data_IF_348562014762
#
_entry.id   IF_348562014762
#
_cell.length_a   1.000
_cell.length_b   1.000
_cell.length_c   1.000
_cell.angle_alpha   90.00
_cell.angle_beta   90.00
_cell.angle_gamma   90.00
#
_symmetry.space_group_name_H-M   'P 1'
#
loop_
_entity.id
_entity.type
_entity.pdbx_description
1 polymer ?
#
# COMPACT_ATOMS: atom_id res chain seq x y z
N UNK A 1 27.02 28.38 8.02
CA UNK A 1 26.48 27.02 7.28
C UNK A 1 25.05 27.38 7.13
N UNK A 2 24.92 27.10 5.71
CA UNK A 2 23.60 27.17 5.29
C UNK A 2 23.08 25.62 5.45
N UNK A 3 21.84 25.31 5.88
CA UNK A 3 21.30 23.80 5.93
C UNK A 3 20.87 23.49 4.75
N UNK A 4 21.41 22.75 4.50
CA UNK A 4 20.49 21.23 3.16
C UNK A 4 19.67 20.85 3.25
N UNK A 5 18.34 20.83 3.13
CA UNK A 5 17.27 20.21 3.16
C UNK A 5 16.89 19.42 2.60
N UNK A 6 17.01 18.10 2.79
CA UNK A 6 16.63 16.94 1.97
C UNK A 6 15.56 16.75 2.28
N UNK A 7 14.95 16.94 0.58
CA UNK A 7 13.23 16.35 0.64
C UNK A 7 13.27 14.99 -0.15
N UNK A 8 12.74 14.14 0.88
CA UNK A 8 12.75 12.18 0.27
C UNK A 8 11.02 12.69 0.10
N UNK A 9 10.38 12.63 -1.31
CA UNK A 9 9.09 12.40 -1.57
C UNK A 9 9.20 11.28 -1.69
N UNK A 10 8.28 10.36 -1.01
CA UNK A 10 7.57 8.98 -1.32
C UNK A 10 6.25 9.04 -1.96
N UNK A 11 6.51 8.83 -3.41
CA UNK A 11 5.25 8.50 -3.92
C UNK A 11 4.90 6.84 -3.84
N UNK A 12 3.94 6.84 -2.86
CA UNK A 12 3.12 6.01 -2.88
C UNK A 12 1.93 5.54 -3.79
N UNK A 13 2.55 4.97 -4.89
CA UNK A 13 2.18 4.32 -5.81
C UNK A 13 0.77 2.85 -5.17
N UNK A 14 -0.15 3.65 -4.59
CA UNK A 14 -1.03 2.64 -4.29
C UNK A 14 -1.98 1.76 -6.01
N UNK A 15 -1.12 0.79 -5.81
CA UNK A 15 -1.28 -0.35 -7.09
C UNK A 15 -2.77 -0.56 -6.78
N UNK A 16 -3.56 -0.11 -7.25
CA UNK A 16 -4.79 0.05 -7.69
C UNK A 16 -5.63 -1.52 -8.51
N UNK A 17 -5.36 -2.54 -7.56
CA UNK A 17 -6.24 -3.78 -8.04
C UNK A 17 -7.47 -3.20 -7.90
N UNK A 18 -8.51 -4.12 -8.89
CA UNK A 18 -9.45 -4.01 -9.48
C UNK A 18 -10.45 -5.27 -8.57
N UNK A 19 -11.64 -4.95 -8.07
CA UNK A 19 -12.60 -6.27 -7.58
C UNK A 19 -13.28 -6.61 -8.55
N UNK A 20 -13.50 -7.92 -8.73
CA UNK A 20 -14.72 -8.69 -9.37
C UNK A 20 -15.62 -8.76 -8.22
N UNK A 21 -17.09 -8.04 -9.00
CA UNK A 21 -18.32 -8.92 -8.35
C UNK A 21 -19.10 -10.15 -8.94
N UNK A 22 -19.57 -10.75 -8.43
CA UNK A 22 -20.41 -11.75 -8.41
C UNK A 22 -21.55 -11.99 -8.33
N UNK A 23 -22.81 -12.24 -9.36
CA UNK A 23 -24.33 -12.42 -8.91
C UNK A 23 -24.92 -13.25 -9.63
N UNK A 24 -26.05 -14.25 -8.69
CA UNK A 24 -26.28 -15.49 -9.72
C UNK A 24 -27.95 -15.24 -9.45
N UNK A 25 -28.03 -15.56 -10.53
CA UNK A 25 -29.73 -16.14 -10.81
C UNK A 25 -30.29 -17.31 -11.25
N UNK A 26 -31.20 -17.99 -10.37
CA UNK A 26 -31.67 -19.24 -11.26
C UNK A 26 -32.97 -19.43 -11.42
N UNK A 27 -33.00 -20.14 -12.66
CA UNK A 27 -34.31 -20.46 -13.22
C UNK A 27 -34.66 -21.84 -13.25
N UNK A 28 -35.57 -22.12 -12.40
CA UNK A 28 -35.93 -23.84 -12.34
C UNK A 28 -36.61 -24.56 -13.33
N UNK A 29 -37.54 -23.63 -14.46
CA UNK A 29 -38.29 -24.14 -15.13
C UNK A 29 -37.53 -24.06 -16.63
N UNK A 30 -38.03 -24.85 -18.05
CA UNK A 30 -38.32 -26.33 -17.52
C UNK A 30 -36.71 -26.93 -17.71
N UNK A 31 -35.43 -26.23 -18.14
CA UNK A 31 -34.22 -26.46 -18.38
C UNK A 31 -33.07 -26.33 -17.60
N UNK A 32 -33.45 -26.03 -15.84
CA UNK A 32 -32.46 -25.96 -15.25
C UNK A 32 -31.05 -25.17 -15.70
N UNK A 33 -31.68 -24.07 -15.57
CA UNK A 33 -30.63 -22.76 -16.08
C UNK A 33 -30.63 -22.12 -15.27
N UNK A 34 -28.75 -21.64 -14.87
CA UNK A 34 -28.16 -20.82 -13.70
C UNK A 34 -27.60 -19.53 -14.57
N UNK A 35 -27.67 -18.09 -14.07
CA UNK A 35 -27.33 -17.35 -15.26
C UNK A 35 -26.50 -16.50 -13.92
N UNK A 36 -25.03 -16.50 -14.32
CA UNK A 36 -23.86 -16.27 -13.44
C UNK A 36 -23.56 -14.63 -14.68
N UNK A 37 -23.20 -13.62 -13.36
CA UNK A 37 -23.15 -12.43 -13.96
C UNK A 37 -21.97 -11.52 -13.22
N UNK A 38 -20.91 -11.64 -14.03
CA UNK A 38 -20.02 -10.68 -13.28
C UNK A 38 -18.89 -9.73 -14.14
N UNK A 39 -19.01 -8.86 -12.43
CA UNK A 39 -18.43 -7.59 -13.30
C UNK A 39 -17.25 -7.19 -12.74
N UNK A 40 -16.61 -6.06 -13.08
CA UNK A 40 -14.98 -5.66 -13.17
C UNK A 40 -15.04 -4.32 -12.44
N UNK A 41 -14.16 -3.76 -11.03
CA UNK A 41 -14.38 -2.64 -10.89
C UNK A 41 -13.18 -1.75 -11.73
N UNK A 42 -12.44 -2.35 -12.67
CA UNK A 42 -11.21 -1.83 -13.35
C UNK A 42 -11.91 -0.66 -14.23
N UNK A 43 -10.61 0.58 -14.01
CA UNK A 43 -10.84 1.42 -14.95
C UNK A 43 -10.90 1.42 -16.76
N UNK A 44 -9.67 0.54 -16.42
CA UNK A 44 -9.71 -0.08 -18.23
C UNK A 44 -10.64 -1.12 -18.64
N UNK A 45 -11.55 -0.75 -19.98
CA UNK A 45 -12.11 -1.63 -20.67
C UNK A 45 -11.88 -2.89 -21.20
N UNK A 46 -10.29 -2.88 -21.35
CA UNK A 46 -9.99 -3.62 -21.96
C UNK A 46 -9.66 -5.19 -21.50
N UNK A 47 -10.50 -5.79 -21.27
CA UNK A 47 -10.49 -7.37 -21.00
C UNK A 47 -9.71 -8.18 -22.05
N UNK A 48 -8.51 -8.92 -21.80
CA UNK A 48 -7.81 -9.74 -22.30
C UNK A 48 -8.37 -10.90 -22.03
N UNK A 49 -9.08 -11.45 -21.50
CA UNK A 49 -9.60 -12.62 -20.98
C UNK A 49 -10.40 -12.40 -19.87
N UNK A 50 -11.31 -13.95 -19.61
CA UNK A 50 -12.32 -14.02 -18.37
C UNK A 50 -12.56 -15.89 -18.93
N UNK A 51 -12.66 -16.09 -17.20
CA UNK A 51 -13.08 -17.33 -17.44
C UNK A 51 -13.77 -17.96 -16.12
N UNK A 52 -14.75 -18.92 -16.41
CA UNK A 52 -15.69 -19.32 -15.49
C UNK A 52 -15.02 -20.56 -14.71
N UNK A 53 -14.43 -20.82 -13.58
CA UNK A 53 -14.42 -21.77 -12.55
C UNK A 53 -15.66 -22.87 -12.00
N UNK A 54 -15.34 -23.79 -11.79
CA UNK A 54 -16.03 -24.67 -11.11
C UNK A 54 -14.80 -25.01 -9.86
N UNK A 55 -15.11 -24.84 -8.35
CA UNK A 55 -14.20 -24.85 -7.26
C UNK A 55 -15.14 -25.68 -6.58
N UNK A 56 -14.19 -27.00 -6.00
CA UNK A 56 -14.65 -27.81 -5.05
C UNK A 56 -13.75 -28.20 -4.10
N UNK A 57 -13.87 -27.87 -3.06
CA UNK A 57 -12.90 -27.53 -2.02
C UNK A 57 -11.48 -27.08 -2.41
N UNK A 58 -10.24 -27.17 -2.73
CA UNK A 58 -9.23 -26.98 -3.13
C UNK A 58 -8.80 -26.58 -4.65
N UNK A 59 -9.33 -27.58 -5.14
CA UNK A 59 -9.74 -28.27 -6.40
C UNK A 59 -10.31 -26.53 -7.03
N UNK A 60 -9.67 -26.24 -7.97
CA UNK A 60 -10.25 -25.56 -9.53
C UNK A 60 -9.97 -25.60 -10.80
N UNK A 61 -11.44 -25.86 -11.29
CA UNK A 61 -11.10 -26.29 -13.07
C UNK A 61 -11.81 -25.12 -13.32
N UNK A 62 -11.26 -25.08 -14.99
CA UNK A 62 -12.21 -24.11 -15.75
C UNK A 62 -12.93 -25.08 -16.77
N UNK A 63 -14.38 -24.02 -16.27
CA UNK A 63 -15.30 -24.46 -16.98
C UNK A 63 -15.60 -23.92 -18.23
N UNK A 64 -15.29 -22.85 -18.32
CA UNK A 64 -15.22 -21.79 -20.02
C UNK A 64 -14.33 -20.70 -19.74
N UNK A 65 -13.92 -20.59 -21.28
CA UNK A 65 -12.83 -19.33 -21.14
C UNK A 65 -13.23 -18.18 -22.45
N UNK A 66 -13.02 -17.23 -22.33
CA UNK A 66 -13.02 -16.51 -24.01
C UNK A 66 -12.53 -16.87 -24.83
N UNK A 67 -12.89 -17.21 -26.01
CA UNK A 67 -12.23 -17.86 -27.12
C UNK A 67 -12.13 -19.64 -27.16
N UNK A 68 -12.61 -19.94 -26.35
CA UNK A 68 -12.75 -21.48 -25.92
C UNK A 68 -13.49 -22.15 -26.51
N UNK A 69 -13.58 -22.83 -27.50
CA UNK A 69 -14.60 -23.78 -27.79
C UNK A 69 -15.20 -25.14 -27.08
N UNK A 70 -14.34 -24.76 -25.86
CA UNK A 70 -14.50 -25.89 -24.60
C UNK A 70 -15.55 -25.51 -23.82
N UNK A 71 -16.43 -25.08 -23.62
CA UNK A 71 -17.46 -24.45 -23.01
C UNK A 71 -19.11 -24.81 -22.70
N UNK A 72 -18.81 -26.23 -22.61
CA UNK A 72 -19.20 -27.49 -22.52
C UNK A 72 -21.03 -26.97 -22.04
N UNK A 73 -22.01 -27.34 -22.68
CA UNK A 73 -23.55 -26.28 -22.02
C UNK A 73 -23.32 -24.93 -21.13
N UNK A 74 -22.52 -24.41 -21.52
CA UNK A 74 -22.07 -22.57 -21.15
C UNK A 74 -22.06 -21.89 -22.42
N UNK A 75 -23.25 -20.75 -22.34
CA UNK A 75 -23.15 -19.84 -23.04
C UNK A 75 -22.53 -18.85 -22.35
N UNK A 76 -22.13 -17.42 -23.23
CA UNK A 76 -21.60 -16.31 -22.63
C UNK A 76 -21.54 -15.15 -23.18
N UNK A 77 -22.11 -14.18 -22.65
CA UNK A 77 -21.89 -12.72 -23.43
C UNK A 77 -21.19 -11.79 -22.78
N UNK A 78 -20.31 -11.19 -22.86
CA UNK A 78 -19.27 -10.31 -22.94
C UNK A 78 -19.66 -9.13 -23.05
N UNK A 79 -19.50 -8.24 -22.25
CA UNK A 79 -19.24 -6.50 -22.34
C UNK A 79 -18.24 -6.30 -21.69
N UNK A 80 -18.17 -4.41 -22.27
CA UNK A 80 -16.11 -4.04 -21.54
C UNK A 80 -16.26 -3.99 -20.24
N UNK A 81 -17.05 -4.43 -19.05
CA UNK A 81 -17.09 -4.47 -17.62
C UNK A 81 -17.53 -5.88 -17.30
N UNK A 82 -18.42 -6.57 -17.88
CA UNK A 82 -19.54 -7.07 -17.53
C UNK A 82 -19.92 -8.61 -18.45
N UNK A 83 -19.53 -9.90 -17.89
CA UNK A 83 -19.91 -11.17 -18.19
C UNK A 83 -20.86 -11.90 -18.13
N UNK A 84 -21.82 -12.44 -18.74
CA UNK A 84 -22.85 -12.90 -18.41
C UNK A 84 -22.88 -14.32 -19.03
N UNK A 85 -22.19 -15.50 -18.30
CA UNK A 85 -22.68 -16.74 -18.25
C UNK A 85 -23.94 -17.45 -18.28
N UNK A 86 -24.53 -17.99 -19.25
CA UNK A 86 -25.90 -18.80 -19.16
C UNK A 86 -25.55 -20.61 -18.99
N UNK A 87 -25.42 -20.89 -18.07
CA UNK A 87 -25.60 -22.55 -17.25
C UNK A 87 -26.79 -23.26 -17.90
N UNK A 88 -26.54 -24.02 -18.92
CA UNK A 88 -27.77 -25.32 -19.27
C UNK A 88 -27.68 -26.45 -18.94
N UNK A 89 -29.01 -27.38 -18.71
CA UNK A 89 -28.56 -28.48 -18.18
C UNK A 89 -28.19 -29.09 -16.73
N UNK A 90 -28.39 -27.93 -15.91
CA UNK A 90 -27.53 -27.92 -14.66
C UNK A 90 -27.82 -29.71 -13.93
N UNK A 91 -27.19 -30.21 -13.86
CA UNK A 91 -27.53 -31.51 -13.21
C UNK A 91 -27.34 -31.28 -11.65
N UNK A 92 -27.43 -32.07 -10.48
CA UNK A 92 -27.26 -32.29 -9.48
C UNK A 92 -25.72 -32.40 -8.90
N UNK A 93 -24.53 -32.56 -9.76
CA UNK A 93 -23.11 -32.48 -9.55
C UNK A 93 -22.48 -30.97 -9.63
N UNK A 94 -23.25 -30.88 -10.60
CA UNK A 94 -23.28 -28.69 -10.69
C UNK A 94 -23.81 -27.72 -9.44
N UNK A 95 -24.61 -28.26 -8.37
CA UNK A 95 -24.74 -27.85 -7.23
C UNK A 95 -24.49 -28.35 -6.22
N UNK A 96 -23.48 -29.11 -5.91
CA UNK A 96 -22.42 -29.52 -5.46
C UNK A 96 -20.97 -28.82 -5.42
N UNK A 97 -20.85 -27.81 -6.69
CA UNK A 97 -19.67 -26.67 -6.66
C UNK A 97 -20.04 -25.44 -6.17
N UNK A 98 -19.14 -24.90 -5.82
CA UNK A 98 -18.68 -23.13 -6.24
C UNK A 98 -18.50 -22.25 -7.42
N UNK A 99 -19.46 -21.72 -8.01
CA UNK A 99 -18.87 -21.08 -9.15
C UNK A 99 -17.93 -19.99 -8.85
N UNK A 100 -16.86 -20.02 -9.54
CA UNK A 100 -15.61 -18.44 -9.73
C UNK A 100 -15.28 -17.79 -10.76
N UNK A 101 -15.66 -16.31 -11.18
CA UNK A 101 -14.94 -15.94 -12.38
C UNK A 101 -13.70 -15.44 -11.92
N UNK A 102 -12.81 -15.24 -12.58
CA UNK A 102 -11.94 -14.44 -13.53
C UNK A 102 -11.26 -13.35 -14.55
N UNK A 103 -11.27 -12.00 -14.27
CA UNK A 103 -10.88 -11.88 -15.53
C UNK A 103 -9.31 -11.08 -15.25
N UNK A 104 -8.73 -11.06 -16.43
CA UNK A 104 -7.44 -10.90 -17.09
C UNK A 104 -7.75 -9.72 -17.72
N UNK A 105 -6.89 -8.80 -16.88
CA UNK A 105 -7.23 -7.59 -17.88
C UNK A 105 -5.30 -6.99 -17.46
N UNK A 106 -5.46 -5.73 -18.86
CA UNK A 106 -4.41 -5.41 -19.33
C UNK A 106 -4.48 -3.93 -18.87
N UNK A 107 -3.25 -3.79 -17.61
CA UNK A 107 -3.11 -2.57 -16.99
C UNK A 107 -1.84 -2.08 -16.97
N UNK A 108 -1.55 -1.07 -17.46
CA UNK A 108 -0.46 -0.46 -17.53
C UNK A 108 0.57 -0.94 -18.39
N UNK A 109 0.07 -1.92 -19.49
CA UNK A 109 1.18 -3.32 -20.55
C UNK A 109 1.46 -4.04 -19.37
N UNK A 110 1.13 -4.62 -18.23
CA UNK A 110 0.92 -5.67 -17.23
C UNK A 110 -0.28 -6.48 -17.15
N UNK A 111 -0.41 -7.92 -17.48
CA UNK A 111 -1.79 -8.32 -17.13
C UNK A 111 -1.52 -9.03 -15.99
N UNK A 112 -3.24 -8.28 -15.52
CA UNK A 112 -3.35 -8.53 -14.17
C UNK A 112 -4.96 -9.29 -13.91
N UNK A 113 -4.75 -10.43 -13.31
CA UNK A 113 -5.88 -11.45 -12.84
C UNK A 113 -6.77 -10.66 -11.39
N UNK A 114 -7.84 -10.98 -11.50
CA UNK A 114 -8.63 -10.61 -10.43
C UNK A 114 -9.90 -11.80 -10.51
N UNK A 115 -10.46 -12.57 -9.22
CA UNK A 115 -11.51 -13.46 -8.58
C UNK A 115 -12.17 -12.83 -8.32
N UNK A 116 -13.27 -12.97 -8.35
CA UNK A 116 -15.06 -12.80 -7.32
C UNK A 116 -15.08 -14.09 -6.43
N UNK A 117 -15.64 -13.85 -5.39
CA UNK A 117 -16.34 -14.33 -4.40
C UNK A 117 -16.88 -15.85 -4.95
N UNK A 118 -16.73 -16.89 -4.54
CA UNK A 118 -17.20 -18.13 -5.06
C UNK A 118 -18.30 -18.24 -4.64
N UNK A 119 -19.46 -18.53 -5.52
CA UNK A 119 -20.92 -18.79 -5.64
C UNK A 119 -21.83 -20.21 -5.48
N UNK A 120 -22.20 -20.36 -4.82
CA UNK A 120 -22.81 -21.75 -4.40
C UNK A 120 -24.48 -21.91 -5.25
N UNK A 121 -24.82 -22.60 -6.05
CA UNK A 121 -25.94 -22.32 -7.00
C UNK A 121 -27.58 -23.25 -5.67
N UNK A 122 -27.89 -22.89 -5.51
CA UNK A 122 -29.11 -22.94 -4.38
C UNK A 122 -30.05 -23.91 -4.92
N UNK A 123 -30.76 -24.37 -3.95
CA UNK A 123 -31.78 -26.19 -4.24
C UNK A 123 -33.10 -24.78 -4.68
N UNK A 124 -34.00 -24.95 -5.39
CA UNK A 124 -34.99 -24.24 -5.64
C UNK A 124 -35.90 -24.24 -3.73
N UNK A 125 -35.91 -22.83 -3.35
CA UNK A 125 -37.22 -22.47 -2.33
C UNK A 125 -38.35 -22.05 -3.02
N UNK A 126 -39.07 -23.55 -2.54
CA UNK A 126 -40.49 -23.15 -3.77
C UNK A 126 -41.19 -21.77 -3.19
N UNK A 127 -41.22 -20.87 -4.44
CA UNK A 127 -41.82 -19.23 -4.69
C UNK A 127 -42.98 -19.67 -3.93
N UNK A 128 -43.34 -19.31 -2.71
CA UNK A 128 -44.63 -18.96 -2.50
C UNK A 128 -44.47 -17.49 -2.75
N UNK A 129 -45.38 -17.50 -3.84
CA UNK A 129 -46.02 -15.94 -4.14
C UNK A 129 -47.05 -15.68 -3.19
N UNK A 130 -46.39 -14.54 -2.49
CA UNK A 130 -47.06 -13.61 -1.84
C UNK A 130 -47.59 -12.46 -2.41
N UNK A 131 -48.36 -12.57 -3.23
CA UNK A 131 -48.67 -11.15 -3.92
C UNK A 131 -49.68 -10.22 -2.69
N UNK A 132 -49.45 -9.40 -2.51
CA UNK A 132 -50.22 -8.33 -1.77
C UNK A 132 -50.66 -8.43 -0.67
N UNK A 133 -50.12 -8.50 0.52
CA UNK A 133 -50.87 -7.47 1.33
C UNK A 133 -49.64 -6.66 2.52
N UNK A 134 -49.91 -5.33 2.13
CA UNK A 134 -49.34 -4.22 2.70
C UNK A 134 -49.70 -4.70 4.62
N UNK A 135 -48.23 -4.19 4.93
CA UNK A 135 -47.82 -4.68 6.59
C UNK A 135 -46.65 -4.36 7.04
N UNK A 136 -46.40 -3.38 7.87
CA UNK A 136 -45.50 -2.41 7.99
C UNK A 136 -43.86 -3.31 8.24
N UNK A 137 -42.90 -3.05 8.02
CA UNK A 137 -41.36 -3.66 8.10
C UNK A 137 -41.55 -3.94 9.50
N UNK A 138 -40.94 -5.26 9.99
CA UNK A 138 -40.57 -5.69 10.97
C UNK A 138 -39.03 -5.17 11.23
N UNK A 139 -38.60 -4.44 12.12
CA UNK A 139 -37.19 -3.80 12.30
C UNK A 139 -36.87 -4.71 12.73
N UNK A 140 -36.18 -5.60 11.81
CA UNK A 140 -34.90 -6.83 12.21
C UNK A 140 -33.68 -6.11 12.37
N UNK A 141 -32.83 -7.16 13.23
CA UNK A 141 -31.80 -6.38 14.30
C UNK A 141 -30.53 -6.31 13.36
N UNK A 142 -29.95 -5.18 13.31
CA UNK A 142 -28.36 -4.92 12.53
C UNK A 142 -27.80 -6.02 13.27
N UNK A 143 -27.15 -7.06 12.29
CA UNK A 143 -25.88 -7.70 12.19
C UNK A 143 -24.46 -6.99 11.98
N UNK A 144 -23.61 -7.47 12.80
CA UNK A 144 -22.81 -6.04 13.14
C UNK A 144 -21.83 -6.18 11.61
N UNK A 145 -21.19 -5.19 10.97
CA UNK A 145 -19.90 -5.32 9.70
C UNK A 145 -18.82 -6.29 10.88
N UNK A 146 -18.73 -7.60 9.98
CA UNK A 146 -17.60 -7.92 10.10
C UNK A 146 -16.15 -7.25 9.13
N UNK A 147 -15.45 -7.06 10.33
CA UNK A 147 -14.02 -6.46 9.89
C UNK A 147 -13.24 -6.48 8.64
N UNK A 148 -13.63 -5.57 7.54
CA UNK A 148 -12.39 -5.77 6.32
C UNK A 148 -11.36 -4.83 6.67
N UNK A 149 -11.31 -4.26 8.23
CA UNK A 149 -10.30 -3.19 8.56
C UNK A 149 -9.14 -3.57 8.88
N UNK A 150 -8.94 -4.72 8.60
CA UNK A 150 -7.28 -5.28 8.74
C UNK A 150 -6.74 -5.42 8.48
N UNK A 151 -6.58 -5.15 6.94
CA UNK A 151 -5.75 -4.96 5.80
C UNK A 151 -4.86 -3.52 5.81
N UNK A 152 -6.39 -2.45 5.95
CA UNK A 152 -5.62 -1.51 5.55
C UNK A 152 -5.14 -1.35 7.13
N UNK A 153 -5.30 -1.70 8.36
CA UNK A 153 -4.39 -1.29 9.55
C UNK A 153 -3.05 -2.15 9.86
N UNK A 154 -2.92 -2.88 8.69
CA UNK A 154 -1.66 -3.71 9.00
C UNK A 154 -0.67 -2.94 7.86
N UNK A 155 -1.63 -2.37 7.05
CA UNK A 155 -0.16 -1.63 6.03
C UNK A 155 -0.41 -0.54 6.88
N UNK A 156 -1.08 0.50 7.28
CA UNK A 156 -0.64 1.35 8.23
C UNK A 156 0.62 1.43 9.40
N UNK A 157 0.33 0.25 10.28
CA UNK A 157 1.50 -0.04 10.96
C UNK A 157 2.77 -0.88 10.51
N UNK A 158 2.96 -1.49 9.43
CA UNK A 158 4.29 -1.54 8.59
C UNK A 158 4.83 0.20 8.34
N UNK A 159 3.75 0.64 7.55
CA UNK A 159 3.94 2.37 6.91
C UNK A 159 4.74 2.82 8.44
N UNK A 160 4.15 2.77 9.50
CA UNK A 160 4.50 3.88 10.58
C UNK A 160 5.62 3.22 11.62
N UNK A 161 5.90 1.78 11.38
CA UNK A 161 6.96 0.92 11.38
C UNK A 161 8.32 1.28 10.74
N UNK A 162 7.93 1.45 9.68
CA UNK A 162 9.23 1.46 8.59
C UNK A 162 9.56 3.12 9.19
N UNK A 163 8.57 4.32 8.91
CA UNK A 163 8.71 5.24 9.35
C UNK A 163 9.55 5.60 10.67
N UNK A 164 9.39 5.18 11.65
CA UNK A 164 9.67 5.05 13.24
C UNK A 164 11.47 4.32 12.67
N UNK A 165 11.30 3.79 11.95
CA UNK A 165 12.59 2.98 12.40
C UNK A 165 13.53 3.47 11.24
N UNK A 166 13.41 4.78 10.14
CA UNK A 166 14.35 5.34 9.30
C UNK A 166 14.67 6.45 10.17
N UNK A 167 13.96 7.33 10.60
CA UNK A 167 13.91 8.07 11.96
C UNK A 167 15.08 7.86 12.75
N UNK A 168 14.85 6.70 13.58
CA UNK A 168 16.05 6.49 14.28
C UNK A 168 17.29 5.88 13.82
N UNK A 169 17.19 5.29 12.33
CA UNK A 169 18.54 5.19 11.68
C UNK A 169 19.08 5.88 11.11
N UNK A 170 18.42 7.50 10.75
CA UNK A 170 19.15 8.45 10.57
C UNK A 170 19.52 9.40 11.97
N UNK A 171 19.10 9.33 12.96
CA UNK A 171 19.32 9.35 14.12
C UNK A 171 20.50 9.05 14.48
N UNK A 172 20.82 7.73 15.17
CA UNK A 172 21.54 6.83 14.98
C UNK A 172 22.95 7.09 14.53
N UNK A 173 23.17 7.28 13.20
CA UNK A 173 24.23 7.36 12.30
C UNK A 173 24.45 9.32 12.30
N UNK A 174 23.49 9.76 12.36
CA UNK A 174 23.93 11.53 12.72
C UNK A 174 24.59 11.75 13.97
N UNK A 175 24.44 10.85 15.08
CA UNK A 175 25.08 10.42 16.56
C UNK A 175 26.67 9.87 16.21
N UNK A 176 26.80 9.27 15.16
CA UNK A 176 27.96 8.52 14.97
C UNK A 176 28.31 9.44 14.77
N UNK A 177 28.19 10.30 13.49
CA UNK A 177 29.05 11.46 12.78
C UNK A 177 29.47 12.00 13.57
N UNK A 178 28.98 13.02 14.29
CA UNK A 178 29.62 13.84 15.49
C UNK A 178 29.77 13.19 16.92
N UNK A 179 29.58 12.53 17.19
CA UNK A 179 30.71 11.72 17.92
C UNK A 179 32.56 11.27 17.30
N UNK A 180 32.49 10.98 16.15
CA UNK A 180 33.26 10.37 15.32
C UNK A 180 33.96 12.11 15.43
N UNK A 181 33.17 13.23 14.07
CA UNK A 181 33.79 14.74 14.52
C UNK A 181 34.00 15.69 15.78
N UNK A 182 33.50 15.27 16.44
CA UNK A 182 33.91 16.02 18.18
C UNK A 182 35.31 14.74 18.73
N UNK A 183 35.49 13.55 18.36
CA UNK A 183 36.26 12.68 18.52
C UNK A 183 37.85 13.07 18.02
N UNK A 184 37.92 13.45 16.37
CA UNK A 184 38.87 13.70 15.80
C UNK A 184 39.29 15.56 16.17
N UNK A 185 38.56 16.18 16.59
CA UNK A 185 38.67 17.63 17.02
C UNK A 185 39.48 17.74 18.31
N UNK A 186 39.16 16.28 19.51
CA UNK A 186 40.40 16.40 20.53
C UNK A 186 41.83 16.03 20.39
N UNK A 187 42.11 15.83 19.17
CA UNK A 187 43.30 15.35 18.21
C UNK A 187 44.15 16.16 17.72
N UNK A 188 43.95 17.31 17.84
CA UNK A 188 44.23 18.53 17.48
C UNK A 188 45.01 18.97 18.79
N UNK A 189 46.40 18.92 18.77
CA UNK A 189 47.77 19.18 19.72
C UNK A 189 47.73 20.59 20.76
N UNK A 190 47.17 20.49 21.75
CA UNK A 190 47.38 22.37 22.47
C UNK A 190 48.92 21.79 22.33
N UNK A 191 49.27 23.41 21.70
CA UNK A 191 50.74 23.22 21.43
C UNK A 191 51.12 24.55 22.77
N UNK A 192 52.15 23.32 23.40
CA UNK A 192 52.52 22.70 24.79
C UNK A 192 53.57 24.10 24.66
N UNK A 193 53.57 25.60 25.14
CA UNK A 193 54.17 26.72 25.12
C UNK A 193 55.25 26.46 26.59
N UNK A 194 56.60 25.77 26.14
CA UNK A 194 57.38 25.74 26.88
C UNK A 194 57.33 27.28 27.83
N UNK A 195 56.97 27.25 29.08
CA UNK A 195 57.63 28.47 29.31
C UNK A 195 59.27 28.78 29.90
N UNK A 196 59.61 29.04 28.64
CA UNK A 196 61.02 29.74 28.89
C UNK A 196 61.25 30.65 30.40
N UNK A 197 62.14 30.20 31.53
CA UNK A 197 62.03 31.34 32.54
C UNK A 197 63.18 32.17 32.01
N UNK A 198 62.39 33.55 32.02
CA UNK A 198 62.92 34.51 31.91
C UNK A 198 63.90 34.97 32.82
N UNK A 199 65.52 34.47 32.68
CA UNK A 199 66.89 35.63 33.54
C UNK A 199 66.29 37.04 33.31
N UNK A 200 66.25 37.14 34.65
CA UNK A 200 66.91 39.17 35.10
C UNK A 200 67.01 39.77 33.47
N UNK A 201 66.24 41.02 33.62
CA UNK A 201 66.97 42.02 33.39
C UNK A 201 66.17 43.57 34.09
N UNK A 202 67.51 43.70 34.95
CA UNK A 202 67.19 45.39 35.69
C UNK A 202 67.37 46.08 34.51
N UNK A 203 66.49 47.23 34.45
CA UNK A 203 66.66 48.82 34.31
C UNK A 203 65.31 49.14 34.14
N UNK A 204 65.06 50.06 35.02
CA UNK A 204 65.01 51.86 35.33
C UNK A 204 64.11 52.25 34.80
N UNK A 205 63.25 53.32 36.06
CA UNK A 205 62.54 54.37 35.54
C UNK A 205 62.80 55.14 34.87
N UNK A 206 61.69 55.50 33.84
CA UNK A 206 61.95 56.62 33.21
C UNK A 206 60.48 57.72 33.71
N UNK A 207 60.31 58.48 34.85
CA UNK A 207 59.22 59.06 34.63
C UNK A 207 59.17 60.59 34.28
N UNK A 208 57.75 60.87 33.50
CA UNK A 208 57.99 61.93 32.91
C UNK A 208 59.04 63.67 34.08
N UNK A 209 58.92 64.04 33.35
CA UNK A 209 58.54 65.78 34.07
C UNK A 209 59.05 66.77 33.14
N UNK A 210 59.17 67.93 32.43
CA UNK A 210 59.53 69.22 32.82
C UNK A 210 60.72 69.77 31.78
N UNK A 211 60.18 70.04 30.94
CA UNK A 211 60.94 71.71 30.37
C UNK A 211 60.16 72.33 31.16
N UNK A 212 61.80 73.68 30.80
CA UNK A 212 62.07 74.30 29.88
C UNK A 212 62.82 75.49 30.22
N UNK A 213 63.27 76.20 29.53
CA UNK A 213 64.72 76.99 29.77
C UNK A 213 66.35 76.08 29.33
N UNK A 214 66.32 76.51 28.19
CA UNK A 214 67.81 76.64 27.61
C UNK A 214 69.11 77.21 27.89
N UNK A 215 69.76 77.14 28.77
CA UNK A 215 71.47 77.68 28.14
C UNK A 215 72.17 76.74 28.12
N UNK A 216 72.78 76.52 26.79
CA UNK A 216 74.17 75.85 26.10
C UNK A 216 75.42 76.66 27.23
N UNK A 217 76.36 76.40 27.98
CA UNK A 217 77.51 76.80 28.10
C UNK A 217 78.74 75.68 28.16
N UNK A 218 80.08 75.67 27.67
CA UNK A 218 80.51 74.42 27.75
C UNK A 218 82.09 74.13 28.38
N UNK A 219 82.37 73.32 29.32
CA UNK A 219 83.46 72.76 29.15
C UNK A 219 83.75 71.23 29.13
#
# INVERSE_FOLDING_TARGET
MRPYVLMVIFIAQMSHGYKVTQSLFQNFYPNQSAIIVCEHSAQSERVEDFRLHSVSGTNKTILCQKGSPNCKNIFYQALSKKVIFLLLNIGEEAMQVSYQCEFILQINQLYSSSFGEPIKLQPAQKETRRESAMSPPPLSPSHPPLPHKTEDLLLMWILTGLLVFTLLYSSFVTCCCIRLMRSDQDGGNPIYVEMRKSTLSQNIYCNERFDPTAVLHPC
#
